data_IF_817118287841
#
_entry.id   IF_817118287841
#
_cell.length_a   1.000
_cell.length_b   1.000
_cell.length_c   1.000
_cell.angle_alpha   90.00
_cell.angle_beta   90.00
_cell.angle_gamma   90.00
#
_symmetry.space_group_name_H-M   'P 1'
#
loop_
_entity.id
_entity.type
_entity.pdbx_description
1 polymer ?
#
# COMPACT_ATOMS: atom_id res chain seq x y z
N UNK A 1 30.56 -28.85 -0.20
CA UNK A 1 28.64 -28.86 -1.11
C UNK A 1 28.10 -28.25 -0.06
N UNK A 2 28.28 -27.21 1.06
CA UNK A 2 27.04 -26.86 2.19
C UNK A 2 26.46 -24.85 1.77
N UNK A 3 27.22 -24.21 0.95
CA UNK A 3 26.47 -23.02 0.08
C UNK A 3 25.56 -23.34 -0.85
N UNK A 4 25.42 -24.04 -1.38
CA UNK A 4 23.92 -24.42 -2.24
C UNK A 4 22.98 -24.64 -1.62
N UNK A 5 22.75 -25.08 -0.51
CA UNK A 5 21.78 -25.21 0.36
C UNK A 5 21.06 -23.86 1.10
N UNK A 6 21.85 -23.27 1.12
CA UNK A 6 21.58 -22.13 2.10
C UNK A 6 20.62 -20.97 0.79
N UNK A 7 21.75 -20.83 -0.78
CA UNK A 7 20.57 -20.16 -1.61
C UNK A 7 19.16 -20.52 -2.19
N UNK A 8 19.28 -22.29 -2.12
CA UNK A 8 17.97 -22.87 -2.47
C UNK A 8 17.27 -22.98 -1.22
N UNK A 9 16.98 -22.82 -0.24
CA UNK A 9 16.43 -22.24 0.73
C UNK A 9 16.23 -21.31 0.86
N UNK A 10 16.60 -20.06 0.68
CA UNK A 10 16.09 -18.22 0.63
C UNK A 10 15.49 -18.57 -0.86
N UNK A 11 15.72 -18.89 -1.73
CA UNK A 11 14.91 -19.28 -3.06
C UNK A 11 13.28 -20.18 -2.49
N UNK A 12 13.35 -20.60 -1.79
CA UNK A 12 12.29 -21.41 -2.08
C UNK A 12 11.56 -20.50 -0.62
N UNK A 13 11.67 -19.65 0.65
CA UNK A 13 11.79 -19.08 1.38
C UNK A 13 10.88 -17.90 0.39
N UNK A 14 11.71 -17.15 -0.47
CA UNK A 14 11.20 -16.16 -1.21
C UNK A 14 9.98 -16.26 -2.23
N UNK A 15 9.72 -17.78 -2.21
CA UNK A 15 8.83 -18.30 -3.18
C UNK A 15 7.55 -17.96 -2.67
N UNK A 16 6.99 -18.36 -1.35
CA UNK A 16 5.82 -18.81 -0.72
C UNK A 16 5.39 -16.63 -0.69
N UNK A 17 3.75 -17.33 -0.86
CA UNK A 17 3.01 -15.60 -0.58
C UNK A 17 3.39 -15.09 0.82
N UNK A 18 3.47 -13.81 0.66
CA UNK A 18 3.43 -13.08 1.88
C UNK A 18 2.32 -13.40 2.99
N UNK A 19 2.30 -13.88 4.46
CA UNK A 19 1.36 -14.07 5.42
C UNK A 19 1.91 -12.96 6.82
N UNK A 20 0.56 -12.94 6.99
CA UNK A 20 0.87 -12.25 8.19
C UNK A 20 1.75 -12.72 9.15
N UNK A 21 1.87 -13.98 8.95
CA UNK A 21 2.52 -14.84 9.91
C UNK A 21 4.13 -14.81 9.75
N UNK A 22 4.49 -14.51 7.96
CA UNK A 22 5.90 -13.81 7.60
C UNK A 22 6.30 -12.91 8.18
N UNK A 23 5.29 -11.82 8.27
CA UNK A 23 5.85 -10.56 8.67
C UNK A 23 5.86 -10.44 10.20
N UNK A 24 5.35 -11.14 10.78
CA UNK A 24 5.70 -11.41 12.17
C UNK A 24 6.92 -12.49 12.95
N UNK A 25 7.15 -13.15 11.64
CA UNK A 25 8.35 -13.91 11.99
C UNK A 25 9.68 -13.57 11.93
N UNK A 26 9.59 -12.21 10.48
CA UNK A 26 10.94 -11.11 10.24
C UNK A 26 10.53 -9.87 11.22
N UNK A 27 9.97 -9.95 11.91
CA UNK A 27 9.34 -8.53 13.03
C UNK A 27 10.16 -9.24 14.43
N UNK A 28 9.99 -10.43 14.25
CA UNK A 28 10.47 -11.42 15.92
C UNK A 28 12.24 -11.56 15.65
N UNK A 29 12.37 -11.68 14.27
CA UNK A 29 14.16 -11.69 13.72
C UNK A 29 14.75 -10.78 13.83
N UNK A 30 14.45 -9.26 13.26
CA UNK A 30 15.01 -8.25 13.62
C UNK A 30 14.98 -7.40 15.07
N UNK A 31 13.82 -8.08 15.91
CA UNK A 31 13.79 -7.81 17.25
C UNK A 31 13.00 -6.37 17.34
N UNK A 32 12.54 -6.11 16.41
CA UNK A 32 11.69 -5.13 16.10
C UNK A 32 10.35 -5.28 17.17
N UNK A 33 10.39 -4.37 18.03
CA UNK A 33 9.00 -4.92 18.89
C UNK A 33 7.83 -4.11 18.40
N UNK A 34 6.74 -4.96 18.10
CA UNK A 34 5.52 -4.61 17.56
C UNK A 34 4.74 -3.31 18.91
N UNK A 35 5.61 -2.70 19.38
CA UNK A 35 5.35 -1.44 20.36
C UNK A 35 4.72 -0.38 19.71
N UNK A 36 4.78 -0.46 18.65
CA UNK A 36 4.18 1.08 17.62
C UNK A 36 3.20 1.49 18.06
N UNK A 37 2.56 2.66 18.22
CA UNK A 37 1.33 2.87 18.35
C UNK A 37 0.15 2.60 16.95
N UNK A 38 -1.19 2.85 17.03
CA UNK A 38 -1.77 2.07 15.76
C UNK A 38 -1.54 3.22 15.01
N UNK A 39 -0.92 2.49 13.84
CA UNK A 39 -0.74 3.68 12.56
C UNK A 39 -2.23 3.53 11.92
N UNK A 40 -2.34 5.14 11.22
CA UNK A 40 -3.23 5.43 9.94
C UNK A 40 -2.57 6.58 9.34
N UNK A 41 -2.44 5.98 8.12
CA UNK A 41 -1.84 7.21 6.91
C UNK A 41 -2.97 7.38 5.86
N UNK A 42 -3.44 8.67 6.08
CA UNK A 42 -4.20 9.63 5.34
C UNK A 42 -3.43 9.48 3.69
N UNK A 43 -4.71 9.21 2.68
CA UNK A 43 -3.97 8.88 1.55
C UNK A 43 -4.75 9.66 0.34
N UNK A 44 -5.57 10.58 1.21
CA UNK A 44 -6.60 11.97 0.35
C UNK A 44 -7.76 11.31 0.32
N UNK A 45 -7.58 10.20 -0.13
CA UNK A 45 -9.18 9.46 -0.55
C UNK A 45 -9.78 8.97 0.97
N UNK A 46 -9.20 8.38 1.70
CA UNK A 46 -9.41 7.57 3.22
C UNK A 46 -8.11 7.10 3.64
N UNK A 47 -8.17 6.15 4.60
CA UNK A 47 -6.99 5.83 5.64
C UNK A 47 -6.74 4.29 5.00
N UNK A 48 -5.12 4.34 4.92
CA UNK A 48 -4.79 2.78 5.08
C UNK A 48 -4.05 2.72 6.55
N UNK A 49 -4.88 1.76 7.38
CA UNK A 49 -4.68 1.23 8.94
C UNK A 49 -3.89 0.37 8.85
N UNK A 50 -2.80 0.39 9.33
CA UNK A 50 -1.87 -0.51 9.31
C UNK A 50 -2.06 -1.65 10.44
N UNK A 51 -2.77 -3.08 9.94
CA UNK A 51 -3.39 -3.94 11.03
C UNK A 51 -2.57 -4.66 11.88
N UNK A 52 -1.35 -4.78 11.67
CA UNK A 52 -0.38 -5.08 12.16
C UNK A 52 0.08 -4.53 13.45
N UNK A 53 -0.14 -2.67 13.60
CA UNK A 53 0.72 -2.31 14.59
C UNK A 53 -1.21 -1.89 15.52
N UNK A 54 -1.93 -2.49 15.35
CA UNK A 54 -2.52 -2.24 16.58
C UNK A 54 -2.96 -3.34 17.15
N UNK A 55 -3.41 -3.21 18.49
CA UNK A 55 -2.72 -3.71 19.69
C UNK A 55 -3.96 -5.08 19.96
N UNK A 56 -4.78 -4.91 19.52
CA UNK A 56 -5.62 -6.00 19.28
C UNK A 56 -7.27 -5.76 18.23
N UNK A 57 -7.85 -7.23 17.61
CA UNK A 57 -9.00 -6.46 16.65
C UNK A 57 -9.70 -5.86 16.81
N UNK A 58 -10.48 -5.27 18.14
CA UNK A 58 -11.30 -4.32 18.28
C UNK A 58 -10.69 -3.04 18.38
N UNK A 59 -9.88 -2.74 18.49
CA UNK A 59 -9.31 -1.19 18.13
C UNK A 59 -9.37 -0.97 16.43
N UNK A 60 -8.63 -2.30 16.00
CA UNK A 60 -8.42 -1.99 14.92
C UNK A 60 -10.40 -2.05 14.09
N UNK A 61 -11.05 -2.73 14.23
CA UNK A 61 -12.57 -2.84 13.69
C UNK A 61 -12.88 -1.11 14.43
N UNK A 62 -12.53 -0.53 15.68
CA UNK A 62 -13.45 0.56 15.85
C UNK A 62 -12.85 1.52 15.38
N UNK A 63 -11.51 1.84 14.72
CA UNK A 63 -10.98 2.72 13.97
C UNK A 63 -11.34 2.86 12.47
N UNK A 64 -11.93 1.63 11.91
CA UNK A 64 -12.46 1.67 10.61
C UNK A 64 -13.86 1.77 10.51
N UNK A 65 -14.79 1.51 11.98
CA UNK A 65 -16.00 2.26 11.91
C UNK A 65 -15.87 3.51 12.11
N UNK A 66 -14.81 4.28 12.47
CA UNK A 66 -14.59 5.79 12.49
C UNK A 66 -14.70 6.73 10.95
N UNK A 67 -14.45 5.56 9.87
CA UNK A 67 -14.51 5.90 8.67
C UNK A 67 -15.23 7.57 8.37
N UNK A 68 -14.96 8.30 8.11
CA UNK A 68 -15.46 9.83 7.58
C UNK A 68 -16.42 9.38 6.72
N UNK A 69 -17.24 10.45 6.23
CA UNK A 69 -18.00 10.55 5.15
C UNK A 69 -17.54 10.87 4.00
N UNK A 70 -17.47 10.14 3.33
CA UNK A 70 -16.47 10.36 1.53
C UNK A 70 -15.21 9.87 1.69
N UNK A 71 -14.86 9.45 2.58
CA UNK A 71 -13.92 8.89 2.89
C UNK A 71 -13.55 7.28 2.42
N UNK A 72 -12.76 5.91 2.36
CA UNK A 72 -12.62 5.45 2.05
C UNK A 72 -11.37 4.43 3.01
N UNK A 73 -11.59 3.83 4.46
CA UNK A 73 -10.61 2.88 5.47
C UNK A 73 -10.69 1.55 4.35
N UNK A 74 -8.95 1.30 4.88
CA UNK A 74 -8.77 0.14 4.37
C UNK A 74 -7.71 -0.27 5.47
N UNK A 75 -8.06 -1.52 5.79
CA UNK A 75 -7.07 -2.42 6.64
C UNK A 75 -5.82 -3.10 6.00
N UNK A 76 -4.84 -2.85 6.13
CA UNK A 76 -3.60 -4.21 5.66
C UNK A 76 -2.95 -4.73 6.72
N UNK A 77 -2.21 -5.66 5.83
CA UNK A 77 -1.43 -6.51 6.89
C UNK A 77 -2.48 -7.16 8.45
N UNK A 78 -3.52 -7.30 7.94
CA UNK A 78 -4.24 -7.84 9.36
C UNK A 78 -4.06 -8.98 9.68
N UNK A 79 -3.91 -9.10 11.11
CA UNK A 79 -3.93 -10.84 12.10
C UNK A 79 -4.79 -11.14 12.01
N UNK A 80 -5.56 -11.86 12.38
CA UNK A 80 -7.26 -12.17 12.21
C UNK A 80 -8.23 -11.43 11.65
N UNK A 81 -8.34 -11.26 10.23
CA UNK A 81 -9.37 -10.59 9.58
C UNK A 81 -10.70 -11.24 9.96
N UNK A 82 -10.95 -12.34 9.94
CA UNK A 82 -12.02 -12.67 10.71
C UNK A 82 -12.48 -12.62 11.89
N UNK A 83 -11.64 -12.39 13.09
CA UNK A 83 -12.01 -11.58 14.05
C UNK A 83 -12.31 -9.98 14.35
N UNK A 84 -11.59 -9.58 13.42
CA UNK A 84 -11.79 -8.06 12.99
C UNK A 84 -13.80 -7.94 12.79
N UNK A 85 -13.59 -8.71 11.74
CA UNK A 85 -15.02 -8.87 10.59
C UNK A 85 -16.29 -9.14 12.18
N UNK A 86 -16.05 -9.90 12.75
CA UNK A 86 -17.06 -10.45 13.81
C UNK A 86 -16.91 -9.41 14.92
N UNK A 87 -16.39 -8.12 14.62
CA UNK A 87 -16.68 -7.30 15.68
C UNK A 87 -17.82 -6.34 15.21
N UNK A 88 -18.06 -6.20 13.72
CA UNK A 88 -19.45 -5.26 13.31
C UNK A 88 -19.32 -6.16 11.32
N UNK A 89 -20.04 -7.17 11.30
CA UNK A 89 -20.06 -8.21 10.59
C UNK A 89 -21.08 -7.38 9.55
N UNK A 90 -21.83 -6.60 9.93
CA UNK A 90 -23.13 -5.72 8.98
C UNK A 90 -21.97 -4.49 8.36
N UNK A 91 -21.08 -3.93 8.78
CA UNK A 91 -20.19 -2.72 8.04
C UNK A 91 -19.26 -3.08 7.81
N UNK A 92 -18.45 -4.07 8.25
CA UNK A 92 -17.29 -4.40 7.64
C UNK A 92 -17.56 -5.78 7.13
N UNK A 93 -16.40 -5.49 5.99
CA UNK A 93 -16.51 -6.40 4.81
C UNK A 93 -14.83 -6.78 4.55
N UNK A 94 -14.89 -8.47 4.38
CA UNK A 94 -13.17 -8.89 3.65
C UNK A 94 -13.30 -8.37 2.09
N UNK A 95 -12.50 -7.43 1.37
CA UNK A 95 -11.82 -7.34 0.00
C UNK A 95 -12.21 -8.27 -0.37
N UNK A 96 -12.93 -8.63 -1.65
CA UNK A 96 -12.49 -10.27 -2.80
C UNK A 96 -10.88 -9.67 -3.09
N UNK A 97 -10.49 -8.58 -3.09
CA UNK A 97 -9.42 -7.86 -3.60
C UNK A 97 -8.05 -8.62 -3.41
N UNK A 98 -7.00 -9.31 -3.88
CA UNK A 98 -5.74 -10.02 -3.80
C UNK A 98 -4.45 -8.82 -3.95
N UNK A 99 -3.58 -8.75 -3.18
CA UNK A 99 -2.24 -7.82 -2.89
C UNK A 99 -1.44 -8.52 -3.63
N UNK A 100 -0.83 -8.28 -5.29
CA UNK A 100 0.28 -8.96 -5.96
C UNK A 100 1.63 -8.87 -5.34
N UNK A 101 2.42 -9.58 -5.00
CA UNK A 101 3.66 -9.16 -5.25
C UNK A 101 4.52 -9.76 -5.89
N UNK A 102 5.87 -8.68 -6.16
CA UNK A 102 6.64 -8.53 -7.46
C UNK A 102 8.02 -8.59 -6.35
N UNK A 103 8.92 -9.91 -6.46
CA UNK A 103 9.84 -9.92 -6.32
C UNK A 103 10.92 -9.24 -7.21
N UNK A 104 11.91 -8.46 -6.35
CA UNK A 104 12.91 -8.14 -7.14
C UNK A 104 14.04 -8.62 -7.78
N UNK A 105 13.88 -9.95 -6.67
CA UNK A 105 15.72 -10.68 -6.31
C UNK A 105 15.38 -11.35 -8.05
N UNK A 106 14.51 -11.52 -8.64
CA UNK A 106 13.72 -12.40 -10.00
C UNK A 106 13.38 -11.84 -10.85
N UNK A 107 13.12 -10.17 -10.52
CA UNK A 107 12.30 -9.81 -11.31
C UNK A 107 12.99 -9.37 -12.48
N UNK A 108 12.20 -9.81 -14.03
CA UNK A 108 13.13 -8.89 -14.79
C UNK A 108 12.31 -8.14 -15.91
N UNK A 109 13.15 -7.17 -16.29
CA UNK A 109 12.46 -6.21 -16.84
C UNK A 109 11.67 -6.48 -17.77
N UNK A 110 10.60 -5.70 -18.49
CA UNK A 110 10.09 -5.81 -20.02
C UNK A 110 10.93 -5.71 -20.65
N UNK A 111 11.89 -5.90 -21.66
CA UNK A 111 12.86 -5.62 -23.09
C UNK A 111 12.14 -4.19 -23.38
N UNK A 112 10.82 -4.67 -23.85
CA UNK A 112 10.21 -3.74 -24.57
C UNK A 112 9.71 -1.78 -23.76
N UNK A 113 10.42 -0.78 -24.00
CA UNK A 113 10.60 -0.05 -23.85
C UNK A 113 9.13 0.38 -24.42
N UNK A 114 8.10 1.53 -23.53
CA UNK A 114 7.41 1.91 -23.91
C UNK A 114 7.69 3.60 -24.12
N UNK A 115 7.46 4.33 -25.21
CA UNK A 115 7.62 5.56 -25.48
C UNK A 115 6.56 6.23 -25.81
N UNK A 116 6.61 7.50 -25.29
CA UNK A 116 5.51 8.60 -25.38
C UNK A 116 4.73 9.40 -24.94
N UNK A 117 5.34 9.05 -23.35
CA UNK A 117 4.66 9.41 -21.88
C UNK A 117 6.05 9.27 -20.97
N UNK A 118 6.20 10.42 -20.09
CA UNK A 118 6.94 9.87 -19.01
C UNK A 118 6.68 10.01 -17.47
N UNK A 119 7.22 9.45 -16.55
CA UNK A 119 6.78 9.00 -15.34
C UNK A 119 7.33 9.81 -14.23
N UNK A 120 7.01 10.50 -14.17
CA UNK A 120 7.11 11.33 -12.67
C UNK A 120 6.42 11.90 -11.58
N UNK A 121 6.77 12.36 -10.58
CA UNK A 121 5.56 12.43 -8.86
C UNK A 121 4.58 14.26 -9.68
N UNK A 122 3.32 13.66 -8.78
CA UNK A 122 2.18 15.07 -8.92
C UNK A 122 3.19 15.89 -8.23
N UNK A 123 2.75 17.30 -8.27
CA UNK A 123 3.56 18.51 -7.58
C UNK A 123 2.58 19.47 -7.71
N UNK A 124 1.63 19.72 -8.34
CA UNK A 124 1.11 21.02 -8.51
C UNK A 124 -0.41 20.58 -8.52
N UNK A 125 -1.49 22.10 -8.29
CA UNK A 125 -2.75 21.79 -8.79
C UNK A 125 -3.31 21.34 -9.52
N UNK A 126 -2.93 21.35 -10.62
CA UNK A 126 -3.32 20.62 -11.73
C UNK A 126 -3.33 19.43 -12.04
N UNK A 127 -1.84 18.73 -11.44
CA UNK A 127 -1.83 17.22 -11.60
C UNK A 127 -2.31 16.59 -10.19
N UNK A 128 -3.42 17.27 -9.34
CA UNK A 128 -3.94 16.68 -8.56
C UNK A 128 -5.69 16.67 -9.38
N UNK A 129 -5.57 17.27 -9.80
CA UNK A 129 -7.28 18.04 -10.47
C UNK A 129 -7.11 16.73 -11.51
N UNK A 130 -5.87 16.64 -12.36
CA UNK A 130 -5.80 15.42 -13.72
C UNK A 130 -5.85 14.37 -12.98
N UNK A 131 -5.35 13.77 -12.08
CA UNK A 131 -5.41 12.41 -11.25
C UNK A 131 -7.14 12.11 -10.93
N UNK A 132 -7.72 13.73 -10.01
CA UNK A 132 -9.33 13.26 -9.62
C UNK A 132 -9.94 12.95 -10.79
N UNK A 133 -9.82 13.61 -12.31
CA UNK A 133 -10.38 13.84 -13.39
C UNK A 133 -10.26 11.80 -13.76
N UNK A 134 -9.22 11.29 -13.58
CA UNK A 134 -8.94 9.91 -13.70
C UNK A 134 -9.88 8.96 -12.87
N UNK A 135 -9.93 9.45 -11.76
CA UNK A 135 -10.47 8.55 -10.60
C UNK A 135 -11.49 8.59 -10.32
N UNK A 136 -12.45 10.32 -10.93
CA UNK A 136 -13.86 10.11 -10.85
C UNK A 136 -14.33 9.04 -12.34
N UNK A 137 -13.41 9.44 -13.51
CA UNK A 137 -14.08 8.29 -14.77
C UNK A 137 -13.84 6.97 -14.45
N UNK A 138 -13.53 6.64 -13.48
CA UNK A 138 -13.39 5.16 -13.28
C UNK A 138 -14.11 4.80 -11.91
N UNK A 139 -15.14 5.83 -10.99
CA UNK A 139 -15.72 5.65 -9.98
C UNK A 139 -14.99 5.83 -8.76
N UNK A 140 -13.95 6.36 -8.24
CA UNK A 140 -12.89 6.04 -7.90
C UNK A 140 -13.11 6.96 -6.35
N UNK A 141 -13.20 7.29 -5.20
CA UNK A 141 -12.89 8.77 -4.29
C UNK A 141 -12.09 9.53 -5.24
N UNK A 142 -12.18 10.60 -5.10
CA UNK A 142 -11.46 11.68 -5.72
C UNK A 142 -10.10 12.04 -4.50
N UNK A 143 -8.99 12.51 -4.59
CA UNK A 143 -8.21 12.69 -3.84
C UNK A 143 -8.45 14.13 -3.38
N UNK A 144 -8.14 14.52 -1.65
CA UNK A 144 -7.72 15.67 -0.88
C UNK A 144 -6.49 15.87 -0.69
N UNK A 145 -5.35 16.67 -1.91
CA UNK A 145 -3.75 16.37 -1.50
C UNK A 145 -3.81 16.82 0.45
N UNK A 146 -4.77 17.90 0.67
CA UNK A 146 -4.14 19.01 2.01
C UNK A 146 -4.76 17.39 2.72
N UNK A 147 -4.88 16.30 2.93
CA UNK A 147 -5.32 15.24 3.73
C UNK A 147 -4.11 14.18 3.67
N UNK A 148 -3.38 14.41 2.61
CA UNK A 148 -2.27 13.69 2.67
C UNK A 148 -1.25 13.32 4.18
N UNK A 149 -1.22 12.24 4.57
CA UNK A 149 -0.13 12.28 5.53
C UNK A 149 1.57 12.73 4.58
N UNK A 150 2.24 13.50 5.63
CA UNK A 150 3.68 14.14 4.63
C UNK A 150 4.56 12.49 4.37
N UNK A 151 5.08 12.93 3.13
CA UNK A 151 6.15 11.82 2.53
C UNK A 151 7.18 11.76 3.66
N UNK A 152 7.68 12.51 4.71
CA UNK A 152 8.46 12.67 5.51
C UNK A 152 8.23 12.00 7.07
N UNK A 153 6.96 11.65 6.64
CA UNK A 153 6.26 10.68 8.25
C UNK A 153 5.78 9.74 7.71
N UNK A 154 6.25 8.92 6.40
CA UNK A 154 6.53 7.83 6.27
C UNK A 154 5.01 7.88 5.07
N UNK A 155 4.08 8.99 4.67
CA UNK A 155 2.94 8.85 3.92
C UNK A 155 3.06 8.51 2.65
N UNK A 156 2.11 8.87 1.61
CA UNK A 156 2.47 8.25 0.37
C UNK A 156 2.94 9.39 -0.50
N UNK A 157 3.49 8.37 -1.97
CA UNK A 157 3.99 9.12 -2.89
C UNK A 157 2.69 9.03 -4.14
N UNK A 158 2.56 9.73 -5.09
CA UNK A 158 1.76 10.41 -6.52
C UNK A 158 2.37 10.29 -7.36
N UNK A 159 2.65 8.68 -8.21
CA UNK A 159 3.20 9.45 -9.51
C UNK A 159 1.81 9.26 -10.80
N UNK A 160 2.32 9.58 -11.66
CA UNK A 160 1.73 10.23 -12.63
C UNK A 160 2.46 9.76 -14.23
N UNK A 161 1.75 9.45 -15.21
CA UNK A 161 1.96 9.23 -16.70
C UNK A 161 1.74 10.41 -17.42
N UNK A 162 2.78 11.56 -17.78
CA UNK A 162 2.55 12.22 -18.83
C UNK A 162 2.57 11.94 -20.20
N UNK A 163 2.00 11.90 -20.68
CA UNK A 163 1.45 12.26 -22.48
C UNK A 163 3.05 13.05 -22.70
N UNK A 164 3.75 13.08 -23.91
CA UNK A 164 5.04 13.33 -24.26
C UNK A 164 4.60 14.70 -24.83
N UNK A 165 3.51 14.23 -26.08
CA UNK A 165 2.88 15.29 -26.95
C UNK A 165 2.21 16.24 -26.76
N UNK A 166 1.60 16.18 -25.45
CA UNK A 166 -0.04 16.97 -25.25
C UNK A 166 0.46 17.73 -23.96
N UNK A 167 1.35 16.84 -23.10
CA UNK A 167 1.59 17.20 -21.34
C UNK A 167 0.71 16.82 -20.81
N UNK A 168 -0.66 15.67 -21.32
CA UNK A 168 -1.73 15.73 -20.26
C UNK A 168 -1.23 14.16 -19.40
N UNK A 169 -2.00 14.54 -18.28
CA UNK A 169 -1.58 13.26 -17.72
C UNK A 169 -2.59 11.88 -17.82
N UNK A 170 -2.28 10.64 -18.29
CA UNK A 170 -2.97 9.74 -19.16
C UNK A 170 -3.20 8.77 -17.59
N UNK A 171 -2.27 8.39 -16.53
CA UNK A 171 -2.38 7.89 -15.83
C UNK A 171 -2.21 8.31 -14.59
N UNK A 172 -2.53 7.70 -13.02
CA UNK A 172 -1.79 7.94 -12.25
C UNK A 172 -1.59 6.48 -11.30
N UNK A 173 -1.10 6.74 -9.94
CA UNK A 173 -0.32 5.64 -9.21
C UNK A 173 -0.08 5.59 -8.21
N UNK A 174 -0.40 5.98 -6.87
CA UNK A 174 -0.06 5.46 -5.75
C UNK A 174 1.09 4.78 -5.24
N UNK A 175 2.07 5.02 -4.58
CA UNK A 175 3.02 4.55 -3.96
C UNK A 175 3.29 4.70 -2.40
N UNK A 176 3.14 3.18 -1.91
CA UNK A 176 3.95 3.78 0.10
C UNK A 176 4.85 2.59 0.16
N UNK A 177 5.68 3.68 0.48
CA UNK A 177 7.41 3.02 1.04
C UNK A 177 6.96 2.25 2.68
N UNK A 178 7.15 1.12 2.41
CA UNK A 178 6.93 0.35 3.74
C UNK A 178 7.95 0.13 5.30
N UNK A 179 9.15 0.86 4.45
CA UNK A 179 10.21 1.01 5.47
C UNK A 179 9.99 2.48 6.33
N UNK A 180 9.83 3.27 5.17
CA UNK A 180 9.51 4.94 5.58
C UNK A 180 7.76 4.89 6.62
N UNK A 181 7.21 4.21 6.22
CA UNK A 181 5.51 4.05 6.86
C UNK A 181 5.89 3.55 8.02
N UNK A 182 6.25 2.12 7.82
CA UNK A 182 6.15 1.39 9.83
C UNK A 182 7.50 0.83 10.12
N UNK A 183 8.60 1.22 9.04
CA UNK A 183 9.69 0.34 9.52
C UNK A 183 9.49 -1.33 9.02
N UNK A 184 8.93 -1.88 8.13
CA UNK A 184 8.74 -3.14 7.57
C UNK A 184 10.60 -3.67 7.30
N UNK A 185 10.83 -4.72 7.93
CA UNK A 185 11.49 -5.77 7.73
C UNK A 185 11.98 -6.30 6.30
N UNK A 186 10.86 -6.29 5.51
CA UNK A 186 11.54 -6.38 4.25
C UNK A 186 11.19 -5.16 3.27
N UNK A 187 11.40 -4.07 4.07
CA UNK A 187 11.69 -2.91 3.00
C UNK A 187 11.00 -2.91 2.09
N UNK A 188 9.80 -3.51 1.89
CA UNK A 188 9.01 -3.22 1.02
C UNK A 188 8.52 -1.90 0.42
N UNK A 189 7.73 -2.00 -1.02
CA UNK A 189 6.65 -1.14 -1.16
C UNK A 189 5.13 -1.68 -1.75
N UNK A 190 4.15 -0.93 -2.10
CA UNK A 190 3.10 -1.18 -2.33
C UNK A 190 2.63 0.00 -3.28
N UNK A 191 1.90 -0.67 -4.53
CA UNK A 191 0.86 0.44 -5.29
C UNK A 191 -0.18 -0.10 -5.00
N UNK A 192 -1.21 1.54 -5.40
CA UNK A 192 -2.40 1.74 -5.04
C UNK A 192 -3.14 2.81 -5.95
N UNK A 193 -4.21 2.45 -6.22
CA UNK A 193 -5.13 3.37 -7.41
C UNK A 193 -4.67 3.31 -7.97
N UNK A 194 -4.77 2.64 -8.62
CA UNK A 194 -4.30 2.58 -10.03
C UNK A 194 -5.31 2.88 -11.29
N UNK A 195 -4.85 4.08 -11.98
CA UNK A 195 -6.04 4.81 -13.19
C UNK A 195 -5.26 5.25 -14.31
N UNK A 196 -5.82 4.55 -15.29
CA UNK A 196 -5.20 4.64 -16.58
C UNK A 196 -6.31 4.86 -17.74
#
# INVERSE_FOLDING_TARGET
MKQNATTYSQRLLRGQSPSYERLQARLAEDGSQIDADPLALHCGWGRLLIGHTYPDPAALAQDLLNEKPGERDIALYVAAPQQVLAQSPQQLFLDPSDTLRLWFSDYRPAHRVFRGYRIRRAHNEADWQAINNLYLARGMLPIDPALLTPRHEGGPVYWVAEDEGSNTIIGSVMGLDHQKAFNDPEKGSSLWCLAV
#
